data_IF_123769721742
#
_entry.id   IF_123769721742
#
_cell.length_a   1.000
_cell.length_b   1.000
_cell.length_c   1.000
_cell.angle_alpha   90.00
_cell.angle_beta   90.00
_cell.angle_gamma   90.00
#
_symmetry.space_group_name_H-M   'P 1'
#
loop_
_entity.id
_entity.type
_entity.pdbx_description
1 polymer ?
#
# COMPACT_ATOMS: atom_id res chain seq x y z
N UNK A 1 3.49 9.77 -19.70
CA UNK A 1 3.39 9.45 -18.45
C UNK A 1 4.29 7.69 -18.17
N UNK A 2 4.61 7.72 -17.18
CA UNK A 2 5.38 6.67 -17.22
C UNK A 2 4.45 5.71 -16.65
N UNK A 3 4.34 4.17 -17.28
CA UNK A 3 3.07 3.35 -17.15
C UNK A 3 3.54 2.64 -15.21
N UNK A 4 4.88 2.27 -14.93
CA UNK A 4 4.99 2.26 -13.68
C UNK A 4 4.40 3.09 -12.73
N UNK A 5 4.46 4.13 -12.73
CA UNK A 5 4.07 5.31 -11.97
C UNK A 5 2.57 5.21 -11.86
N UNK A 6 1.57 5.20 -12.72
CA UNK A 6 0.25 4.74 -12.76
C UNK A 6 -0.15 3.70 -12.37
N UNK A 7 0.33 2.67 -12.56
CA UNK A 7 0.65 1.26 -12.09
C UNK A 7 0.65 1.33 -10.22
N UNK A 8 1.74 1.88 -9.42
CA UNK A 8 2.30 2.08 -8.67
C UNK A 8 1.21 3.11 -7.95
N UNK A 9 0.72 3.91 -8.33
CA UNK A 9 -0.41 4.76 -7.98
C UNK A 9 -1.93 4.23 -7.44
N UNK A 10 -2.13 3.59 -8.79
CA UNK A 10 -3.17 2.56 -8.50
C UNK A 10 -2.95 1.56 -7.07
N UNK A 11 -2.09 1.11 -6.83
CA UNK A 11 -1.69 -0.08 -5.66
C UNK A 11 -1.91 0.87 -4.26
N UNK A 12 -0.99 1.90 -4.09
CA UNK A 12 -0.94 2.42 -3.27
C UNK A 12 -2.26 3.34 -2.59
N UNK A 13 -2.67 3.51 -3.45
CA UNK A 13 -4.37 4.87 -2.96
C UNK A 13 -5.12 3.98 -2.18
N UNK A 14 -5.96 2.98 -2.03
CA UNK A 14 -6.66 2.30 -1.34
C UNK A 14 -5.68 2.08 0.33
N UNK A 15 -4.25 2.01 0.40
CA UNK A 15 -3.98 2.45 1.70
C UNK A 15 -3.27 3.79 1.99
N UNK A 16 -3.07 4.78 1.27
CA UNK A 16 -3.31 6.36 1.55
C UNK A 16 -4.75 6.48 2.18
N UNK A 17 -5.81 6.24 1.67
CA UNK A 17 -6.86 6.87 2.60
C UNK A 17 -7.23 5.87 3.54
N UNK A 18 -6.88 4.36 3.73
CA UNK A 18 -7.22 3.79 4.96
C UNK A 18 -5.94 4.28 6.31
N UNK A 19 -4.98 4.33 5.74
CA UNK A 19 -4.53 5.27 6.47
C UNK A 19 -4.50 6.71 7.06
N UNK A 20 -5.12 7.48 6.20
CA UNK A 20 -6.18 8.80 6.26
C UNK A 20 -7.02 8.63 7.32
N UNK A 21 -7.67 7.44 7.36
CA UNK A 21 -8.88 7.52 8.18
C UNK A 21 -8.47 6.99 9.71
N UNK A 22 -7.64 6.14 10.14
CA UNK A 22 -6.72 5.57 10.98
C UNK A 22 -6.45 6.90 11.67
N UNK A 23 -5.12 7.72 11.24
CA UNK A 23 -4.08 8.47 11.74
C UNK A 23 -4.78 9.78 11.48
N UNK A 24 -5.65 9.95 10.78
CA UNK A 24 -5.93 11.67 10.59
C UNK A 24 -4.93 12.20 9.78
N UNK A 25 -5.05 13.73 9.93
CA UNK A 25 -4.03 14.49 10.00
C UNK A 25 -2.31 13.97 10.70
N UNK A 26 -2.59 13.45 11.63
CA UNK A 26 -1.47 12.98 12.53
C UNK A 26 -0.78 11.82 11.68
N UNK A 27 -0.75 11.68 10.81
CA UNK A 27 0.02 10.52 9.60
C UNK A 27 1.30 10.63 9.71
N UNK A 28 1.42 11.66 9.27
CA UNK A 28 3.33 12.43 9.68
C UNK A 28 3.64 13.11 10.11
N UNK A 29 2.90 12.96 11.18
CA UNK A 29 3.46 14.11 12.52
C UNK A 29 3.73 13.05 13.64
N UNK A 30 2.26 12.28 14.03
CA UNK A 30 2.96 11.21 15.33
C UNK A 30 4.33 10.41 14.82
N UNK A 31 5.23 10.26 15.78
CA UNK A 31 6.17 9.11 16.00
C UNK A 31 5.59 7.74 15.67
N UNK A 32 5.96 6.56 15.71
CA UNK A 32 6.06 4.77 15.60
C UNK A 32 5.73 4.51 17.02
N UNK A 33 4.33 5.32 17.61
CA UNK A 33 4.09 5.04 19.19
C UNK A 33 3.39 3.78 18.79
N UNK A 34 3.91 2.97 19.06
CA UNK A 34 3.86 1.23 19.08
C UNK A 34 2.30 0.93 19.95
N UNK A 35 2.21 1.60 20.10
CA UNK A 35 0.60 1.43 21.06
C UNK A 35 -0.90 2.01 20.00
N UNK A 36 -0.36 3.25 19.50
CA UNK A 36 -1.47 3.36 18.45
C UNK A 36 -1.53 2.79 16.86
N UNK A 37 0.00 2.10 16.99
CA UNK A 37 0.45 1.12 15.68
C UNK A 37 -0.19 -0.20 16.12
N UNK A 38 -0.20 -0.80 17.11
CA UNK A 38 -0.92 -1.81 17.58
C UNK A 38 -2.34 -2.09 17.44
N UNK A 39 -3.18 -1.25 17.63
CA UNK A 39 -4.45 -0.81 17.22
C UNK A 39 -4.88 -0.61 15.61
N UNK A 40 -4.10 -0.43 14.56
CA UNK A 40 -4.64 -0.27 13.24
C UNK A 40 -4.48 -1.68 12.60
N UNK A 41 -5.00 -1.23 11.50
CA UNK A 41 -4.96 -2.39 10.55
C UNK A 41 -3.82 -2.38 10.02
N UNK A 42 -3.42 -3.69 9.39
CA UNK A 42 -2.07 -3.54 8.24
C UNK A 42 -2.59 -2.45 7.26
N UNK A 43 -3.59 -2.56 6.51
CA UNK A 43 -3.30 -1.63 5.75
C UNK A 43 -3.11 -0.05 6.10
N UNK A 44 -3.58 0.17 7.20
CA UNK A 44 -3.60 1.88 7.59
C UNK A 44 -1.75 1.79 8.33
N UNK A 45 -1.37 1.33 8.65
CA UNK A 45 0.24 0.49 8.47
C UNK A 45 1.54 0.96 7.89
N UNK A 46 0.44 0.27 6.62
CA UNK A 46 1.23 0.54 5.31
C UNK A 46 1.67 1.80 4.68
N UNK A 47 -0.12 2.16 4.65
CA UNK A 47 0.08 3.67 4.15
C UNK A 47 0.55 4.92 4.65
N UNK A 48 0.62 4.80 6.30
CA UNK A 48 1.59 5.35 6.85
C UNK A 48 2.69 5.09 6.44
N UNK A 49 3.42 4.11 6.57
CA UNK A 49 4.94 4.31 5.91
C UNK A 49 5.08 4.36 4.36
N UNK A 50 3.91 4.15 3.24
CA UNK A 50 3.92 5.09 1.84
C UNK A 50 4.18 6.37 2.00
N UNK A 51 2.89 7.11 2.86
CA UNK A 51 3.47 8.43 3.36
C UNK A 51 4.43 9.12 3.88
N UNK A 52 5.10 8.34 4.97
CA UNK A 52 6.87 8.46 5.62
C UNK A 52 7.66 8.65 4.54
N UNK A 53 7.89 7.13 3.84
CA UNK A 53 8.64 7.61 2.52
C UNK A 53 8.74 8.55 2.11
N UNK A 54 7.66 9.12 1.33
CA UNK A 54 7.40 9.75 0.56
C UNK A 54 7.66 11.17 0.62
N UNK A 55 7.37 11.39 2.03
CA UNK A 55 7.50 12.57 3.17
C UNK A 55 8.95 12.97 3.08
N UNK A 56 9.75 11.80 3.53
CA UNK A 56 11.12 11.87 3.52
C UNK A 56 12.31 11.90 2.72
N UNK A 57 11.84 11.87 1.30
CA UNK A 57 12.68 11.89 0.48
C UNK A 57 12.01 13.60 -0.36
N UNK A 58 11.44 14.01 0.28
CA UNK A 58 10.70 15.32 0.08
C UNK A 58 11.57 16.61 0.79
N UNK A 59 12.40 17.77 -0.34
CA UNK A 59 12.32 18.98 0.52
C UNK A 59 11.16 20.14 0.17
N UNK A 60 11.76 20.84 0.96
CA UNK A 60 10.78 22.25 0.76
C UNK A 60 11.29 22.76 -0.31
N UNK A 61 9.87 23.77 -0.62
CA UNK A 61 8.60 23.59 0.12
C UNK A 61 7.36 22.32 -0.35
N UNK A 62 7.86 21.27 -1.49
CA UNK A 62 7.27 20.16 -1.72
C UNK A 62 6.85 19.39 -0.61
N UNK A 63 7.35 19.12 0.49
CA UNK A 63 7.12 18.60 1.79
C UNK A 63 5.97 19.51 2.44
N UNK A 64 5.92 20.87 3.01
CA UNK A 64 4.96 21.43 3.41
C UNK A 64 3.48 21.51 2.34
N UNK A 65 3.63 20.98 1.20
CA UNK A 65 2.46 21.14 0.18
C UNK A 65 1.89 19.57 0.50
N UNK A 66 2.61 18.49 0.53
CA UNK A 66 2.19 17.03 1.24
C UNK A 66 1.42 17.37 2.36
N UNK A 67 2.22 17.95 3.38
CA UNK A 67 1.44 17.88 4.66
C UNK A 67 0.51 18.97 4.57
N UNK A 68 0.43 19.46 3.81
CA UNK A 68 -1.35 20.69 3.52
C UNK A 68 -2.45 19.15 2.88
N UNK A 69 -1.95 18.81 2.05
CA UNK A 69 -2.54 17.93 0.69
C UNK A 69 -3.04 16.78 1.98
N UNK A 70 -2.32 16.26 2.89
CA UNK A 70 -2.74 15.12 4.13
C UNK A 70 -3.74 15.82 4.75
N UNK A 71 -3.31 17.02 5.81
CA UNK A 71 -4.45 17.69 6.08
C UNK A 71 -5.65 17.96 5.83
N UNK A 72 -5.69 18.17 4.74
CA UNK A 72 -7.07 18.86 3.62
C UNK A 72 -7.90 17.32 3.28
N UNK A 73 -7.03 16.64 2.96
CA UNK A 73 -7.48 15.06 2.84
C UNK A 73 -7.82 14.48 4.27
N UNK A 74 -7.57 14.72 5.14
CA UNK A 74 -7.93 14.07 6.53
C UNK A 74 -8.93 14.62 7.36
N UNK A 75 -9.48 15.70 6.69
CA UNK A 75 -10.56 17.10 7.58
C UNK A 75 -11.60 16.68 6.59
N UNK A 76 -11.33 16.20 5.39
CA UNK A 76 -12.38 16.11 4.15
C UNK A 76 -12.41 14.79 3.43
N UNK A 77 -12.64 13.37 4.37
CA UNK A 77 -11.80 11.80 3.31
C UNK A 77 -13.34 12.23 2.71
N UNK A 78 -14.40 12.61 2.27
CA UNK A 78 -15.28 12.57 1.69
C UNK A 78 -15.30 13.49 0.04
N UNK A 79 -13.83 14.38 0.57
CA UNK A 79 -13.90 15.47 -1.08
C UNK A 79 -12.71 14.63 -1.83
N UNK A 80 -13.31 14.78 -2.87
CA UNK A 80 -12.78 13.77 -3.77
C UNK A 80 -11.24 14.63 -4.08
N UNK A 81 -11.76 16.05 -4.32
CA UNK A 81 -10.12 17.01 -4.42
C UNK A 81 -9.15 16.73 -3.86
N UNK A 82 -9.78 17.25 -2.23
CA UNK A 82 -8.23 16.81 -1.25
C UNK A 82 -8.09 15.34 -1.61
N UNK A 83 -8.31 14.84 -1.96
CA UNK A 83 -7.85 13.68 -2.14
C UNK A 83 -6.97 13.18 -3.53
N UNK A 84 -7.24 14.14 -4.66
CA UNK A 84 -6.63 14.25 -5.54
C UNK A 84 -5.31 14.97 -5.48
N UNK A 85 -5.54 15.90 -4.79
CA UNK A 85 -4.63 16.38 -4.35
C UNK A 85 -3.58 16.27 -4.17
N UNK A 86 -3.97 15.17 -2.79
CA UNK A 86 -2.79 14.64 -2.08
C UNK A 86 -2.75 13.30 -3.12
N UNK A 87 -2.86 12.82 -4.02
CA UNK A 87 -2.80 11.67 -5.24
C UNK A 87 -1.61 12.40 -6.01
N UNK A 88 -2.13 13.39 -6.24
CA UNK A 88 -1.07 14.48 -7.33
C UNK A 88 0.15 14.67 -6.93
N UNK A 89 0.57 14.78 -5.12
CA UNK A 89 1.88 15.10 -4.46
C UNK A 89 2.51 13.85 -4.70
N UNK A 90 1.81 12.52 -4.30
CA UNK A 90 2.49 11.77 -3.95
C UNK A 90 3.19 11.07 -5.53
N UNK A 91 2.26 10.88 -6.99
CA UNK A 91 2.58 11.05 -7.99
C UNK A 91 4.19 11.87 -8.41
N UNK A 92 3.44 12.85 -8.17
CA UNK A 92 4.81 14.56 -8.67
C UNK A 92 6.17 13.52 -7.80
N UNK A 93 6.46 12.85 -6.77
CA UNK A 93 7.15 12.12 -5.96
C UNK A 93 8.00 11.21 -6.76
N UNK A 94 6.98 10.04 -6.95
CA UNK A 94 7.10 9.12 -7.82
C UNK A 94 7.83 9.56 -9.14
N UNK A 95 7.27 10.52 -9.58
CA UNK A 95 8.24 10.86 -10.81
C UNK A 95 9.58 11.41 -10.18
N UNK A 96 9.92 12.16 -9.98
CA UNK A 96 11.10 13.09 -9.45
C UNK A 96 12.14 11.62 -8.99
N UNK A 97 11.64 10.71 -8.30
CA UNK A 97 12.79 9.83 -7.36
C UNK A 97 12.75 8.72 -8.05
N UNK A 98 13.06 7.84 -8.42
CA UNK A 98 13.58 6.16 -8.45
C UNK A 98 13.76 5.23 -7.49
N UNK A 99 14.44 5.83 -6.75
CA UNK A 99 14.68 5.29 -5.46
C UNK A 99 13.16 5.05 -4.67
N UNK A 100 12.45 5.86 -4.76
CA UNK A 100 11.35 5.73 -4.00
C UNK A 100 10.40 4.60 -4.56
N UNK A 101 10.53 4.84 -5.90
CA UNK A 101 9.35 3.75 -6.82
C UNK A 101 10.16 2.48 -6.02
N UNK A 102 11.54 2.40 -6.19
CA UNK A 102 11.71 1.19 -5.62
C UNK A 102 11.69 0.66 -4.53
N UNK A 103 11.47 1.65 -3.08
CA UNK A 103 11.29 1.13 -1.96
C UNK A 103 9.40 1.39 -1.81
N UNK A 104 8.51 1.71 -2.56
CA UNK A 104 7.51 1.78 -2.50
C UNK A 104 7.47 0.19 -3.10
N UNK A 105 7.87 0.02 -4.32
CA UNK A 105 7.14 -1.69 -4.80
C UNK A 105 8.04 -2.54 -3.90
N UNK A 106 9.25 -2.25 -2.98
CA UNK A 106 9.51 -3.58 -2.20
C UNK A 106 8.00 -3.21 -0.73
N UNK A 107 7.66 -2.40 -0.32
CA UNK A 107 6.80 -2.06 0.49
C UNK A 107 5.16 -2.88 0.13
N UNK A 108 4.76 -2.80 -0.69
CA UNK A 108 4.04 -3.44 -1.87
C UNK A 108 4.06 -4.72 -1.65
N UNK A 109 5.40 -5.36 -2.47
CA UNK A 109 5.24 -6.79 -2.08
C UNK A 109 5.43 -7.19 -0.81
N UNK A 110 5.97 -6.78 0.20
CA UNK A 110 6.00 -7.40 1.60
C UNK A 110 4.43 -7.00 2.15
N UNK A 111 4.05 -6.70 1.52
CA UNK A 111 2.59 -6.16 1.93
C UNK A 111 1.47 -7.50 1.36
N UNK A 112 1.94 -7.52 0.18
CA UNK A 112 0.95 -8.56 -0.83
C UNK A 112 1.97 -10.22 -0.55
N UNK A 113 2.93 -10.24 0.04
CA UNK A 113 3.74 -11.48 0.70
C UNK A 113 2.50 -11.84 1.85
N UNK A 114 2.07 -10.81 2.32
CA UNK A 114 1.43 -10.64 3.80
C UNK A 114 0.02 -11.91 4.14
N UNK A 115 -0.61 -11.32 2.56
CA UNK A 115 -2.08 -12.66 2.40
C UNK A 115 -2.55 -12.69 1.12
N UNK A 116 -2.11 -14.04 1.41
CA UNK A 116 -2.55 -15.02 0.02
C UNK A 116 -3.52 -15.78 0.89
N UNK A 117 -5.30 -15.40 1.06
CA UNK A 117 -6.00 -15.90 1.30
C UNK A 117 -6.13 -17.07 0.18
N UNK A 118 -5.70 -18.41 0.30
CA UNK A 118 -6.29 -19.54 -0.56
C UNK A 118 -6.80 -20.61 0.39
N UNK A 119 -8.68 -20.23 -0.65
CA UNK A 119 -9.16 -21.26 0.39
C UNK A 119 -10.03 -22.73 -0.66
N UNK A 120 -9.80 -23.50 -0.27
CA UNK A 120 -10.22 -24.49 -1.31
C UNK A 120 -11.16 -24.69 -0.22
N UNK A 121 -12.36 -25.64 -0.92
CA UNK A 121 -13.46 -26.04 0.04
C UNK A 121 -14.27 -27.37 -0.71
N UNK A 122 -14.05 -28.64 -0.52
CA UNK A 122 -14.67 -29.60 -1.32
C UNK A 122 -13.72 -30.79 -1.51
N UNK A 123 -14.99 -31.89 -1.49
CA UNK A 123 -13.82 -33.04 -2.09
C UNK A 123 -12.84 -33.37 -2.90
N UNK A 124 -11.88 -33.33 -2.70
CA UNK A 124 -10.69 -33.26 -4.19
C UNK A 124 -10.24 -31.57 -4.04
N UNK A 125 -10.59 -30.78 -3.13
CA UNK A 125 -10.71 -28.98 -3.55
C UNK A 125 -8.57 -29.29 -3.38
N UNK A 126 -8.05 -28.91 -4.27
CA UNK A 126 -6.48 -27.87 -3.77
C UNK A 126 -6.60 -26.35 -3.97
N UNK A 127 -6.21 -25.91 -2.84
CA UNK A 127 -5.54 -24.35 -3.66
C UNK A 127 -4.57 -23.93 -3.13
N UNK A 128 -3.54 -23.47 -3.71
CA UNK A 128 -2.19 -23.48 -3.36
C UNK A 128 -1.46 -21.95 -3.93
N UNK A 129 -0.42 -21.19 -3.33
CA UNK A 129 -0.49 -19.84 -4.01
C UNK A 129 0.49 -20.48 -5.26
N UNK A 130 1.76 -22.05 -4.33
CA UNK A 130 2.88 -22.51 -5.73
C UNK A 130 2.30 -23.83 -5.85
N UNK A 131 2.66 -24.78 -7.04
CA UNK A 131 2.12 -26.02 -7.07
C UNK A 131 2.83 -26.36 -8.06
N UNK A 132 3.57 -27.64 -8.12
CA UNK A 132 4.34 -28.15 -9.27
C UNK A 132 3.39 -29.28 -9.68
N UNK A 133 3.13 -29.85 -9.10
CA UNK A 133 2.06 -31.06 -9.55
C UNK A 133 0.85 -31.34 -8.27
N UNK A 134 -0.22 -31.40 -8.90
CA UNK A 134 -0.84 -31.87 -7.63
C UNK A 134 -2.22 -33.00 -8.23
N UNK A 135 -2.41 -33.83 -7.37
CA UNK A 135 -2.83 -35.22 -7.66
C UNK A 135 -4.16 -35.48 -6.70
N UNK A 136 -5.37 -35.36 -7.04
CA UNK A 136 -6.56 -35.44 -5.39
C UNK A 136 -7.32 -36.57 -6.27
N UNK A 137 -7.17 -37.42 -7.32
CA UNK A 137 -7.70 -38.67 -7.58
C UNK A 137 -6.73 -40.42 -7.41
N UNK A 138 -7.19 -41.60 -7.48
CA UNK A 138 -7.14 -42.88 -7.42
C UNK A 138 -6.34 -43.03 -9.09
N UNK A 139 -5.54 -43.81 -8.99
CA UNK A 139 -4.51 -44.18 -9.30
C UNK A 139 -3.62 -43.63 -10.53
N UNK A 140 -3.53 -42.80 -10.00
CA UNK A 140 -2.89 -41.29 -10.99
C UNK A 140 -0.88 -42.33 -11.01
N UNK A 141 -0.76 -42.20 -12.00
CA UNK A 141 0.59 -42.29 -12.30
C UNK A 141 1.47 -41.11 -12.47
N UNK A 142 2.30 -40.81 -11.74
CA UNK A 142 3.28 -39.36 -12.01
C UNK A 142 4.54 -39.87 -13.30
N UNK A 143 5.37 -39.36 -14.13
CA UNK A 143 6.29 -39.26 -14.65
C UNK A 143 6.99 -38.44 -14.82
N UNK A 144 8.31 -38.01 -14.57
CA UNK A 144 8.85 -36.79 -14.88
C UNK A 144 9.00 -36.34 -16.10
#
# INVERSE_FOLDING_TARGET
MDAEVVQLMEQVGPYLSTALGAYGAAVLTRAEDAVVDAGADGSARLGRRILHAVWRQREEPARAALEGAVSDAAAEPQDADAAAALRQQVKKALQEDQDLRRELARLLAAAGAGTVNVTASGERAIAAQHIGTAITGDNATVRP
#
